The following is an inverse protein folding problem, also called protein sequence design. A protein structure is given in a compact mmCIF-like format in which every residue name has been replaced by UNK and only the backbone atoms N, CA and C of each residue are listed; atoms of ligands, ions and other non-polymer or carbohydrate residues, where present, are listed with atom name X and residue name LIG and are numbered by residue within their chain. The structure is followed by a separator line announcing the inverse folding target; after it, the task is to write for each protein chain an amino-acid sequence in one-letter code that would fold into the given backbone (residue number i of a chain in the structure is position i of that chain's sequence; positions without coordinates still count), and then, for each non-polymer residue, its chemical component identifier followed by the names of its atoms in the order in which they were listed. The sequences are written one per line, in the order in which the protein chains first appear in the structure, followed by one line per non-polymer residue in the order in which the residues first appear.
data_IF_271583570685
#
_entry.id   IF_271583570685
#
_cell.length_a   1.000
_cell.length_b   1.000
_cell.length_c   1.000
_cell.angle_alpha   90.00
_cell.angle_beta   90.00
_cell.angle_gamma   90.00
#
_symmetry.space_group_name_H-M   'P 1'
#
loop_
_entity.id
_entity.type
_entity.pdbx_description
1 polymer ?
#
# COMPACT_ATOMS: atom_id res chain seq x y z
N UNK A 1 6.41 -44.21 8.33
CA UNK A 1 6.03 -42.72 8.36
C UNK A 1 6.04 -42.12 9.46
N UNK A 2 6.68 -40.77 8.53
CA UNK A 2 6.49 -39.63 9.45
C UNK A 2 7.66 -38.47 8.77
N UNK A 3 7.32 -38.71 7.70
CA UNK A 3 7.90 -37.18 7.08
C UNK A 3 6.78 -35.89 7.53
N UNK A 4 7.24 -35.77 8.68
CA UNK A 4 6.54 -34.50 9.30
C UNK A 4 6.99 -33.09 8.47
N UNK A 5 6.26 -32.61 7.55
CA UNK A 5 6.14 -32.02 6.30
C UNK A 5 5.91 -30.43 7.38
N UNK A 6 7.42 -29.88 7.58
CA UNK A 6 7.13 -28.65 7.76
C UNK A 6 6.05 -27.80 7.26
N UNK A 7 5.02 -27.56 7.53
CA UNK A 7 4.48 -25.92 6.93
C UNK A 7 4.56 -24.97 7.07
N UNK A 8 5.34 -24.44 6.16
CA UNK A 8 5.95 -23.31 5.99
C UNK A 8 4.74 -22.31 6.73
N UNK A 9 5.27 -21.81 8.31
CA UNK A 9 4.69 -21.20 9.06
C UNK A 9 4.34 -19.73 8.34
N UNK A 10 3.45 -19.54 7.26
CA UNK A 10 3.50 -18.20 6.50
C UNK A 10 2.21 -17.94 7.11
N UNK A 11 2.28 -16.27 7.43
CA UNK A 11 1.32 -15.70 7.83
C UNK A 11 0.33 -15.14 6.12
N UNK A 12 -0.98 -15.88 5.86
CA UNK A 12 -1.69 -15.49 5.17
C UNK A 12 -2.17 -13.93 5.29
N UNK A 13 -2.41 -13.08 4.07
CA UNK A 13 -2.87 -11.78 4.04
C UNK A 13 -4.19 -11.93 5.13
N UNK A 14 -4.53 -10.77 5.94
CA UNK A 14 -5.47 -10.35 6.18
C UNK A 14 -7.36 -10.28 5.66
N UNK A 15 -6.70 -10.34 4.08
CA UNK A 15 -7.80 -9.91 2.96
C UNK A 15 -7.73 -11.27 2.23
N UNK A 16 -7.08 -12.44 3.12
CA UNK A 16 -7.31 -13.85 2.17
C UNK A 16 -8.45 -14.33 1.48
N UNK A 17 -9.20 -14.17 2.75
CA UNK A 17 -10.61 -14.86 2.05
C UNK A 17 -11.69 -13.49 1.50
N UNK A 18 -10.79 -12.60 1.01
CA UNK A 18 -11.66 -11.33 -0.19
C UNK A 18 -10.58 -11.59 -1.65
N UNK A 19 -9.33 -12.47 -1.83
CA UNK A 19 -8.58 -12.40 -2.70
C UNK A 19 -7.61 -12.47 -2.84
N UNK A 20 -7.10 -11.86 -1.84
CA UNK A 20 -5.25 -12.00 -1.31
C UNK A 20 -4.79 -12.91 -1.39
N UNK A 21 -3.75 -13.67 -2.40
CA UNK A 21 -3.40 -14.71 -2.11
C UNK A 21 -1.84 -14.87 -1.59
N UNK A 22 -1.04 -13.44 -1.19
CA UNK A 22 0.03 -13.12 -0.36
C UNK A 22 0.19 -14.14 0.58
N UNK A 23 1.31 -13.96 0.91
CA UNK A 23 1.67 -15.57 2.18
C UNK A 23 3.17 -14.92 2.68
N UNK A 24 3.33 -14.58 3.97
CA UNK A 24 4.55 -14.11 4.59
C UNK A 24 5.24 -14.71 5.33
N UNK A 25 6.55 -14.75 5.50
CA UNK A 25 7.21 -15.65 6.51
C UNK A 25 7.36 -15.11 8.05
N UNK A 26 6.79 -14.50 8.03
CA UNK A 26 6.72 -13.15 9.43
C UNK A 26 6.10 -11.93 9.63
N UNK A 27 5.59 -11.91 10.95
CA UNK A 27 4.92 -10.98 10.98
C UNK A 27 4.86 -9.29 10.35
N UNK A 28 6.08 -8.97 10.01
CA UNK A 28 6.38 -7.55 9.94
C UNK A 28 6.51 -6.99 8.14
N UNK A 29 6.60 -8.26 7.69
CA UNK A 29 6.24 -8.15 6.14
C UNK A 29 4.90 -8.57 5.74
N UNK A 30 4.13 -9.18 6.71
CA UNK A 30 2.78 -9.31 6.66
C UNK A 30 1.84 -7.80 7.00
N UNK A 31 2.27 -6.90 8.29
CA UNK A 31 1.82 -5.76 8.65
C UNK A 31 2.14 -4.90 7.41
N UNK A 32 3.40 -5.48 6.99
CA UNK A 32 3.26 -4.15 5.82
C UNK A 32 3.28 -4.52 4.42
N UNK A 33 2.47 -5.59 4.10
CA UNK A 33 1.54 -5.42 3.04
C UNK A 33 0.64 -5.31 3.26
N UNK A 34 -0.28 -5.52 4.76
CA UNK A 34 -1.44 -5.10 4.70
C UNK A 34 -1.51 -3.59 4.55
N UNK A 35 -0.99 -2.77 4.96
CA UNK A 35 -0.78 -1.43 5.07
C UNK A 35 -0.46 -0.69 3.51
N UNK A 36 0.90 -1.17 3.37
CA UNK A 36 0.79 -0.90 2.20
C UNK A 36 -0.13 -1.28 0.61
N UNK A 37 -0.74 -2.53 0.67
CA UNK A 37 -1.31 -3.00 -0.74
C UNK A 37 -3.16 -2.80 -0.64
N UNK A 38 -3.24 -2.69 0.70
CA UNK A 38 -4.89 -2.92 0.65
C UNK A 38 -5.34 -1.58 1.78
N UNK A 39 -4.26 -0.97 3.11
CA UNK A 39 -5.34 -0.16 3.66
C UNK A 39 -4.31 1.14 3.09
N UNK A 40 -3.10 1.76 2.37
CA UNK A 40 -2.89 2.82 1.94
C UNK A 40 -3.10 4.02 2.15
N UNK A 41 -3.06 4.30 3.70
CA UNK A 41 -3.82 5.32 4.46
C UNK A 41 -3.40 6.57 3.33
N UNK A 42 -2.32 6.78 2.71
CA UNK A 42 -1.95 8.02 2.11
C UNK A 42 -1.64 7.52 0.92
N UNK A 43 -2.16 9.01 -0.48
CA UNK A 43 -1.80 8.75 -1.27
C UNK A 43 -0.63 10.47 -1.55
N UNK A 44 0.11 9.91 -2.69
CA UNK A 44 0.90 11.20 -3.31
C UNK A 44 -0.47 11.24 -4.80
N UNK A 45 -0.42 12.64 -5.07
CA UNK A 45 -1.28 13.21 -6.47
C UNK A 45 -0.28 14.43 -7.06
N UNK A 46 -0.06 13.64 -7.85
CA UNK A 46 0.44 14.72 -8.82
C UNK A 46 -0.38 15.63 -9.95
N UNK A 47 -0.32 16.68 -9.63
CA UNK A 47 -1.10 17.73 -10.79
C UNK A 47 -0.87 18.54 -11.78
N UNK A 48 0.43 18.13 -11.79
CA UNK A 48 1.45 18.80 -12.70
C UNK A 48 1.19 18.94 -14.20
N UNK A 49 1.02 19.70 -14.78
CA UNK A 49 0.83 19.77 -16.73
C UNK A 49 0.16 18.69 -17.12
N UNK A 50 0.71 18.04 -18.21
CA UNK A 50 -0.31 16.29 -18.13
C UNK A 50 -0.52 15.52 -17.60
N UNK A 51 0.12 15.51 -15.86
CA UNK A 51 -0.66 14.48 -14.98
C UNK A 51 -1.45 15.06 -14.34
N UNK A 52 -1.78 16.01 -14.39
CA UNK A 52 -3.16 16.69 -13.71
C UNK A 52 -4.43 17.16 -14.95
N UNK A 53 -4.19 16.68 -16.19
CA UNK A 53 -5.34 16.02 -17.41
C UNK A 53 -5.74 14.62 -16.57
N UNK A 54 -5.15 14.01 -16.07
CA UNK A 54 -5.51 12.04 -16.25
C UNK A 54 -6.55 11.97 -15.08
N UNK A 55 -7.81 11.38 -15.53
CA UNK A 55 -9.02 11.25 -14.94
C UNK A 55 -8.64 10.52 -13.16
N UNK A 56 -8.86 10.77 -12.80
CA UNK A 56 -8.39 9.49 -11.26
C UNK A 56 -9.89 9.10 -11.10
N UNK A 57 -10.16 7.95 -11.58
CA UNK A 57 -11.02 5.97 -12.09
C UNK A 57 -11.52 6.58 -10.09
N UNK A 58 -11.99 7.28 -9.25
CA UNK A 58 -13.16 7.03 -8.49
C UNK A 58 -14.19 6.39 -9.32
N UNK A 59 -14.45 5.27 -8.74
CA UNK A 59 -16.08 4.15 -8.86
C UNK A 59 -17.05 5.15 -9.33
N UNK A 60 -17.82 4.82 -9.79
CA UNK A 60 -18.64 5.72 -10.84
C UNK A 60 -20.04 5.46 -9.17
N UNK A 61 -20.04 6.71 -9.14
CA UNK A 61 -21.57 7.01 -8.85
C UNK A 61 -22.72 6.26 -9.26
N UNK A 62 -23.06 6.28 -8.59
CA UNK A 62 -24.40 4.97 -8.20
C UNK A 62 -25.25 5.89 -9.18
N UNK A 63 -25.57 5.33 -10.27
CA UNK A 63 -26.85 6.26 -10.97
C UNK A 63 -28.35 6.12 -10.55
N UNK A 64 -28.23 6.93 -9.74
CA UNK A 64 -29.87 6.58 -9.04
C UNK A 64 -30.19 7.34 -10.21
N UNK A 65 -30.75 6.69 -11.77
CA UNK A 65 -32.40 6.63 -12.32
C UNK A 65 -33.43 7.08 -11.45
N UNK A 66 -33.67 8.76 -10.74
CA UNK A 66 -35.42 8.75 -10.74
C UNK A 66 -35.23 10.08 -10.79
N UNK A 67 -36.67 10.32 -11.21
CA UNK A 67 -37.07 11.13 -12.49
C UNK A 67 -37.36 13.15 -11.47
N UNK A 68 -37.00 13.67 -12.46
CA UNK A 68 -37.78 15.37 -12.56
C UNK A 68 -38.17 15.89 -11.09
N UNK A 69 -37.30 16.77 -10.95
CA UNK A 69 -37.86 18.61 -10.51
C UNK A 69 -36.35 19.54 -10.20
N UNK A 70 -36.88 20.58 -11.15
CA UNK A 70 -36.69 21.78 -10.89
C UNK A 70 -35.00 22.65 -10.88
N UNK A 71 -34.87 23.14 -11.59
CA UNK A 71 -33.92 24.27 -11.60
C UNK A 71 -34.32 25.66 -10.81
N UNK A 72 -33.59 25.77 -9.39
CA UNK A 72 -33.44 27.33 -8.91
C UNK A 72 -32.53 27.07 -7.27
N UNK A 73 -31.11 27.20 -7.92
CA UNK A 73 -30.91 28.21 -6.53
C UNK A 73 -29.26 28.06 -7.09
N UNK A 74 -28.59 29.11 -7.67
CA UNK A 74 -27.41 29.32 -8.11
C UNK A 74 -26.89 30.76 -6.49
N UNK A 75 -25.49 30.44 -6.09
CA UNK A 75 -25.29 30.69 -4.97
C UNK A 75 -25.68 30.09 -3.58
N UNK A 76 -24.34 29.55 -3.05
CA UNK A 76 -23.85 30.25 -1.94
C UNK A 76 -22.67 29.03 -1.65
N UNK A 77 -21.28 30.38 -1.77
CA UNK A 77 -19.86 29.67 -1.15
C UNK A 77 -20.00 28.73 0.06
N UNK A 78 -19.62 27.58 -0.26
CA UNK A 78 -19.05 26.64 0.87
C UNK A 78 -17.72 26.50 0.43
N UNK A 79 -16.68 27.06 -0.27
CA UNK A 79 -15.47 26.88 -0.01
C UNK A 79 -14.95 26.62 1.70
N UNK A 80 -15.06 25.69 2.00
CA UNK A 80 -13.57 25.27 3.10
C UNK A 80 -14.69 23.92 3.93
N UNK A 81 -14.42 22.66 2.91
CA UNK A 81 -14.60 21.15 3.86
C UNK A 81 -14.26 20.05 3.30
N UNK A 82 -13.82 20.36 2.09
CA UNK A 82 -13.16 18.97 1.66
C UNK A 82 -11.61 19.05 0.93
N UNK A 83 -10.92 18.83 2.71
CA UNK A 83 -9.15 18.51 2.65
C UNK A 83 -9.20 17.33 2.22
N UNK A 84 -10.26 16.39 2.40
CA UNK A 84 -9.74 14.73 2.75
C UNK A 84 -10.20 13.80 1.63
N UNK A 85 -10.80 14.45 0.85
CA UNK A 85 -10.71 13.26 -0.50
C UNK A 85 -9.53 13.68 -1.27
N UNK A 86 -9.76 12.58 -2.48
CA UNK A 86 -8.91 12.51 -3.33
C UNK A 86 -9.41 13.46 -4.53
N UNK A 87 -8.42 14.21 -5.57
CA UNK A 87 -8.95 15.07 -6.25
C UNK A 87 -9.35 14.01 -7.40
N UNK A 88 -10.08 14.15 -8.47
CA UNK A 88 -10.69 13.62 -9.33
C UNK A 88 -9.59 14.10 -10.77
N UNK A 89 -8.95 14.40 -10.99
CA UNK A 89 -7.47 14.68 -11.29
C UNK A 89 -6.20 14.76 -11.25
N UNK A 90 -5.42 13.95 -11.75
CA UNK A 90 -3.79 13.96 -11.51
C UNK A 90 -3.22 12.38 -11.24
N UNK A 91 -2.09 12.30 -11.46
CA UNK A 91 -1.32 10.63 -11.40
C UNK A 91 -1.43 10.70 -9.93
N UNK A 92 -1.96 9.28 -9.25
CA UNK A 92 -1.85 8.89 -8.26
C UNK A 92 -0.45 8.04 -8.00
N UNK A 93 0.29 8.18 -6.69
CA UNK A 93 1.04 7.32 -6.50
C UNK A 93 0.77 6.93 -4.73
N UNK A 94 0.97 5.36 -4.55
CA UNK A 94 0.65 4.83 -2.75
C UNK A 94 1.80 5.63 -2.27
N UNK A 95 2.63 5.65 -2.49
CA UNK A 95 4.32 5.88 -1.94
C UNK A 95 5.06 7.22 -2.43
N UNK A 96 5.09 7.81 -1.19
CA UNK A 96 6.66 9.16 -1.44
C UNK A 96 7.31 9.17 -2.12
N UNK A 97 8.05 8.18 -1.88
CA UNK A 97 9.23 7.60 -2.66
C UNK A 97 9.12 8.25 -4.46
N UNK A 98 7.80 7.05 -4.75
CA UNK A 98 7.84 6.85 -6.34
C UNK A 98 7.23 8.40 -6.68
N UNK A 99 6.59 9.40 -5.35
CA UNK A 99 5.63 10.22 -6.25
C UNK A 99 7.29 11.33 -5.99
N UNK A 100 8.34 11.54 -5.25
CA UNK A 100 9.21 12.23 -5.26
C UNK A 100 9.88 11.83 -6.68
N UNK A 101 10.88 10.18 -7.19
CA UNK A 101 10.93 9.97 -8.48
C UNK A 101 10.47 10.38 -9.47
N UNK A 102 8.69 10.54 -9.60
CA UNK A 102 8.59 11.21 -10.52
C UNK A 102 8.69 12.45 -10.63
N UNK A 103 8.59 13.09 -9.75
CA UNK A 103 8.82 14.70 -9.88
C UNK A 103 10.45 14.93 -10.70
N UNK A 104 11.12 14.34 -9.95
CA UNK A 104 12.75 14.07 -9.94
C UNK A 104 12.76 14.15 -11.57
N UNK A 105 11.97 13.31 -12.54
CA UNK A 105 12.34 13.01 -13.99
C UNK A 105 10.96 13.41 -14.44
N UNK A 106 10.45 14.07 -14.38
CA UNK A 106 9.67 15.19 -15.21
C UNK A 106 9.05 16.28 -14.72
N UNK A 107 8.68 16.14 -13.31
CA UNK A 107 8.58 17.96 -13.36
C UNK A 107 9.79 18.76 -12.75
N UNK A 108 11.43 18.63 -12.83
CA UNK A 108 12.54 19.12 -12.62
C UNK A 108 12.53 20.42 -12.25
N UNK A 109 11.35 21.32 -12.79
CA UNK A 109 11.05 22.64 -12.53
C UNK A 109 10.39 23.08 -11.22
N UNK A 110 9.87 22.53 -10.79
CA UNK A 110 9.55 22.21 -9.19
C UNK A 110 10.64 22.43 -8.35
N UNK A 111 11.72 21.83 -8.70
CA UNK A 111 12.70 21.65 -7.90
C UNK A 111 13.93 22.85 -7.82
N UNK A 112 14.57 23.08 -6.41
CA UNK A 112 15.48 24.08 -6.97
C UNK A 112 16.66 23.95 -7.83
N UNK A 113 16.71 24.92 -8.81
CA UNK A 113 17.88 25.04 -10.10
C UNK A 113 18.91 25.07 -9.69
N UNK A 114 19.52 24.28 -10.08
CA UNK A 114 21.27 23.91 -10.58
C UNK A 114 21.68 24.90 -11.69
N UNK A 115 22.02 26.05 -11.66
CA UNK A 115 21.96 27.03 -12.58
C UNK A 115 23.60 27.09 -12.39
N UNK A 116 24.45 26.82 -13.91
CA UNK A 116 26.13 27.10 -14.19
C UNK A 116 26.42 28.33 -13.28
N UNK A 117 25.70 29.11 -12.93
CA UNK A 117 26.48 30.55 -11.85
C UNK A 117 26.09 29.89 -10.68
N UNK A 118 25.56 28.98 -10.10
CA UNK A 118 24.94 29.09 -8.35
C UNK A 118 25.46 27.81 -8.12
N UNK A 119 26.31 27.32 -6.83
CA UNK A 119 27.02 25.91 -6.34
C UNK A 119 25.31 25.24 -6.25
N UNK A 120 25.66 23.48 -6.22
CA UNK A 120 24.76 22.61 -6.47
C UNK A 120 23.71 22.63 -4.94
N UNK A 121 22.34 22.78 -5.15
CA UNK A 121 21.78 23.23 -3.49
C UNK A 121 22.23 21.96 -2.70
N UNK A 122 22.34 22.64 -1.08
CA UNK A 122 22.80 21.22 -0.40
C UNK A 122 22.23 20.16 -0.41
N UNK A 123 22.47 18.64 -0.47
CA UNK A 123 21.78 17.63 -0.07
C UNK A 123 20.50 18.15 0.59
N UNK A 124 20.66 18.95 2.10
CA UNK A 124 19.67 19.51 3.29
C UNK A 124 18.51 19.96 2.56
N UNK A 125 18.70 21.39 1.39
CA UNK A 125 18.03 22.10 0.99
C UNK A 125 17.18 21.20 0.00
N UNK A 126 17.96 20.28 -0.91
CA UNK A 126 17.25 19.50 -1.69
C UNK A 126 16.02 19.00 -1.06
N UNK A 127 16.00 17.78 -0.01
CA UNK A 127 15.81 17.35 0.97
C UNK A 127 14.36 17.97 1.37
N UNK A 128 14.47 19.29 1.94
CA UNK A 128 13.46 20.04 2.60
C UNK A 128 12.24 20.80 1.59
N UNK A 129 13.24 20.38 0.34
CA UNK A 129 12.18 21.06 -0.91
C UNK A 129 11.25 20.42 -1.53
N UNK A 130 11.79 18.63 -1.42
CA UNK A 130 11.31 17.39 -1.71
C UNK A 130 10.13 17.32 -0.47
N UNK A 131 10.72 17.45 0.45
CA UNK A 131 10.02 17.07 1.60
C UNK A 131 8.15 18.15 1.33
N UNK A 132 8.90 19.25 1.09
CA UNK A 132 7.60 19.92 0.88
C UNK A 132 6.67 20.55 -0.10
N UNK A 133 7.21 19.55 -1.26
CA UNK A 133 6.58 19.22 -2.07
C UNK A 133 5.78 17.87 -2.31
N UNK A 134 6.09 16.65 -1.64
CA UNK A 134 5.45 15.58 -1.38
C UNK A 134 3.97 16.14 0.31
N UNK A 135 4.52 17.14 0.75
CA UNK A 135 3.43 17.66 1.88
C UNK A 135 2.62 18.18 1.12
N UNK A 136 2.88 19.04 -0.05
CA UNK A 136 1.47 19.64 -0.82
C UNK A 136 0.68 18.83 -1.26
N UNK A 137 1.35 17.77 -2.08
CA UNK A 137 0.65 16.43 -2.64
C UNK A 137 0.24 15.61 -2.24
N UNK A 138 0.65 15.58 -0.51
CA UNK A 138 -0.27 14.34 0.41
C UNK A 138 -1.80 14.50 0.75
N UNK A 139 -2.32 13.15 0.15
CA UNK A 139 -3.73 13.08 0.36
C UNK A 139 -4.20 12.28 1.33
N UNK A 140 -5.13 12.02 2.30
CA UNK A 140 -5.73 11.06 2.92
C UNK A 140 -6.53 9.67 2.06
N UNK A 141 -6.55 8.89 1.60
CA UNK A 141 -7.37 8.00 1.16
C UNK A 141 -8.08 6.96 2.34
N UNK A 142 -7.30 6.91 3.13
CA UNK A 142 -8.54 6.55 4.11
C UNK A 142 -8.09 6.71 5.72
N UNK A 143 -9.29 6.76 6.11
CA UNK A 143 -8.74 7.29 7.89
C UNK A 143 -8.84 6.17 8.44
N UNK A 144 -7.83 5.85 9.46
CA UNK A 144 -8.05 4.40 10.04
C UNK A 144 -8.55 4.43 11.49
N UNK A 145 -8.91 3.35 11.47
CA UNK A 145 -9.88 3.40 12.76
C UNK A 145 -9.13 4.13 13.94
N UNK A 146 -10.10 4.72 14.66
CA UNK A 146 -9.55 5.13 16.11
C UNK A 146 -9.57 4.45 17.41
N UNK A 147 -10.74 3.62 17.07
CA UNK A 147 -11.43 2.35 17.28
C UNK A 147 -12.22 0.99 16.75
N UNK A 148 -10.84 -0.46 17.47
CA UNK A 148 -11.39 -1.20 16.19
C UNK A 148 -11.72 -2.64 17.60
N UNK A 149 -11.83 -3.75 17.56
CA UNK A 149 -12.42 -4.89 17.94
C UNK A 149 -11.89 -5.94 17.61
N UNK A 150 -11.68 -6.82 18.23
CA UNK A 150 -11.21 -8.16 17.24
C UNK A 150 -12.59 -8.61 16.88
N UNK A 151 -12.39 -9.29 15.61
CA UNK A 151 -13.70 -9.64 15.17
C UNK A 151 -14.40 -10.87 15.26
N UNK A 152 -13.17 -12.07 15.94
CA UNK A 152 -12.96 -13.20 16.30
C UNK A 152 -14.33 -13.56 17.51
N UNK A 153 -15.31 -14.05 17.58
CA UNK A 153 -16.70 -14.50 18.73
C UNK A 153 -15.85 -14.90 19.71
N UNK A 154 -14.30 -15.26 19.85
CA UNK A 154 -13.73 -15.58 21.05
C UNK A 154 -12.99 -15.20 21.80
N UNK A 155 -12.39 -14.05 21.18
CA UNK A 155 -11.68 -12.58 21.36
C UNK A 155 -13.06 -11.24 21.67
N UNK A 156 -12.03 -10.89 22.59
CA UNK A 156 -12.67 -9.51 23.49
C UNK A 156 -12.07 -8.89 23.88
N UNK A 157 -10.91 -8.42 22.48
CA UNK A 157 -9.70 -6.95 22.85
C UNK A 157 -10.23 -6.70 22.02
N UNK A 158 -10.05 -5.27 22.40
CA UNK A 158 -10.67 -3.73 21.62
C UNK A 158 -9.27 -2.91 21.80
N UNK A 159 -9.30 -1.58 20.36
CA UNK A 159 -7.98 -0.87 20.51
C UNK A 159 -7.82 0.63 20.16
N UNK A 160 -7.47 1.18 20.97
CA UNK A 160 -8.34 2.46 20.82
C UNK A 160 -7.14 3.83 20.98
N UNK A 161 -7.68 4.96 20.36
CA UNK A 161 -6.30 5.79 20.14
C UNK A 161 -5.93 5.77 18.72
N UNK A 162 -4.42 7.07 18.19
CA UNK A 162 -3.85 6.70 17.55
C UNK A 162 -3.39 5.59 16.65
N UNK A 163 -3.27 5.03 17.93
CA UNK A 163 -2.24 3.43 17.09
C UNK A 163 -3.67 2.00 17.48
N UNK A 164 -4.44 2.48 17.39
CA UNK A 164 -6.12 1.29 17.25
C UNK A 164 -5.39 0.21 16.15
N UNK A 165 -5.29 0.58 14.96
CA UNK A 165 -5.01 -0.35 13.95
C UNK A 165 -3.45 -0.95 14.09
N UNK A 166 -2.72 -0.07 14.13
CA UNK A 166 -0.83 -0.72 14.71
C UNK A 166 -1.45 -1.89 15.94
N UNK A 167 -2.05 -1.66 17.01
CA UNK A 167 -1.76 -2.23 17.68
C UNK A 167 -2.97 -3.71 17.37
N UNK A 168 -4.09 -3.68 16.37
CA UNK A 168 -5.05 -4.72 16.23
C UNK A 168 -4.10 -5.40 15.04
N UNK A 169 -3.61 -4.84 14.41
CA UNK A 169 -2.81 -5.77 13.57
C UNK A 169 -1.83 -6.61 13.90
N UNK A 170 -1.21 -6.67 15.42
CA UNK A 170 -0.03 -6.38 15.95
C UNK A 170 -0.99 -8.07 16.86
N UNK A 171 -2.24 -7.73 17.49
CA UNK A 171 -2.88 -9.00 17.83
C UNK A 171 -3.32 -9.95 16.79
N UNK A 172 -3.96 -9.34 15.75
CA UNK A 172 -4.08 -10.31 14.75
C UNK A 172 -3.09 -11.44 13.65
N UNK A 173 -2.12 -10.74 14.12
CA UNK A 173 -0.62 -11.77 13.76
C UNK A 173 -0.60 -12.70 14.84
N UNK A 174 -0.75 -12.50 16.68
CA UNK A 174 -0.74 -13.20 17.35
C UNK A 174 -1.88 -14.40 17.59
N UNK A 175 -2.86 -14.00 16.46
CA UNK A 175 -4.03 -14.85 16.35
C UNK A 175 -3.55 -15.76 14.98
N UNK A 176 -2.66 -15.38 14.09
CA UNK A 176 -2.13 -16.13 12.84
C UNK A 176 -1.09 -17.55 13.46
N UNK A 177 -0.27 -16.45 14.39
CA UNK A 177 0.68 -17.40 14.58
C UNK A 177 0.57 -18.35 16.20
N UNK A 178 -0.92 -18.51 16.53
CA UNK A 178 -0.95 -19.51 17.69
C UNK A 178 -1.87 -20.60 16.37
N UNK A 179 -2.28 -20.38 15.48
CA UNK A 179 -3.40 -20.94 14.35
C UNK A 179 -1.91 -21.78 13.54
N UNK A 180 -0.97 -21.27 13.38
CA UNK A 180 -0.01 -22.02 12.06
C UNK A 180 0.29 -23.68 12.48
N UNK A 181 -0.43 -24.04 13.46
CA UNK A 181 -0.06 -25.65 13.66
C UNK A 181 -0.97 -26.27 12.21
N UNK A 182 -1.67 -25.91 12.32
CA UNK A 182 -3.20 -26.19 11.30
C UNK A 182 -3.79 -25.32 10.12
N UNK A 183 -3.69 -25.77 8.99
CA UNK A 183 -4.00 -25.05 7.46
C UNK A 183 -5.36 -24.73 7.70
N UNK A 184 -6.46 -25.43 8.67
CA UNK A 184 -7.94 -25.41 8.37
C UNK A 184 -7.98 -24.61 9.50
N UNK A 185 -7.14 -24.16 10.79
CA UNK A 185 -7.52 -23.72 11.70
C UNK A 185 -7.20 -21.92 11.38
N UNK A 186 -5.92 -21.65 10.42
CA UNK A 186 -5.65 -20.82 9.80
C UNK A 186 -6.75 -20.53 8.56
N UNK A 187 -7.33 -21.21 7.59
CA UNK A 187 -8.34 -20.84 6.88
C UNK A 187 -9.66 -20.48 7.56
N UNK A 188 -10.13 -21.02 8.45
CA UNK A 188 -11.12 -20.48 9.78
C UNK A 188 -10.86 -19.61 10.02
N UNK A 189 -9.80 -19.05 10.95
CA UNK A 189 -9.38 -17.78 10.94
C UNK A 189 -9.59 -16.55 10.32
N UNK A 190 -9.32 -16.84 9.02
CA UNK A 190 -8.91 -15.86 8.07
C UNK A 190 -10.64 -15.21 7.46
N UNK A 191 -11.76 -16.61 7.37
CA UNK A 191 -12.84 -16.65 6.86
C UNK A 191 -13.63 -15.52 8.33
N UNK A 192 -13.35 -15.91 9.47
CA UNK A 192 -13.93 -15.22 10.36
C UNK A 192 -13.78 -13.77 10.96
N UNK A 193 -12.63 -13.14 10.48
CA UNK A 193 -12.19 -11.91 10.28
C UNK A 193 -13.43 -11.09 9.06
N UNK A 194 -13.70 -11.86 8.66
CA UNK A 194 -14.38 -11.04 7.19
C UNK A 194 -15.68 -11.83 7.27
N UNK A 195 -16.02 -12.48 8.50
CA UNK A 195 -17.90 -12.87 8.42
C UNK A 195 -18.66 -11.76 8.83
N UNK A 196 -18.20 -10.94 9.61
CA UNK A 196 -19.03 -9.68 9.29
C UNK A 196 -18.34 -8.83 10.79
N UNK A 197 -17.87 -7.65 11.26
CA UNK A 197 -17.57 -7.03 11.92
C UNK A 197 -17.28 -5.42 11.44
N UNK A 198 -16.12 -5.24 12.81
CA UNK A 198 -15.19 -3.84 12.95
C UNK A 198 -14.52 -3.70 11.45
N UNK A 199 -13.86 -4.92 11.63
CA UNK A 199 -12.77 -5.01 10.13
C UNK A 199 -13.71 -4.56 8.87
N UNK A 200 -14.85 -5.43 8.51
CA UNK A 200 -15.48 -5.33 7.36
C UNK A 200 -16.09 -3.88 7.07
N UNK A 201 -16.52 -3.52 8.10
CA UNK A 201 -17.19 -2.14 7.89
C UNK A 201 -16.05 -1.08 8.43
N UNK A 202 -14.87 -1.04 8.93
CA UNK A 202 -14.12 -0.38 7.83
C UNK A 202 -13.45 0.05 6.52
N UNK A 203 -13.61 -1.49 6.40
CA UNK A 203 -12.39 -2.04 4.89
C UNK A 203 -13.50 -1.36 3.90
N UNK A 204 -15.06 -1.60 3.58
CA UNK A 204 -16.08 -1.05 3.26
C UNK A 204 -16.36 0.68 2.91
N UNK A 205 -16.45 0.98 4.50
CA UNK A 205 -16.31 2.29 4.72
C UNK A 205 -14.83 3.02 3.86
N UNK A 206 -13.63 2.10 3.59
CA UNK A 206 -12.32 2.90 2.60
C UNK A 206 -12.31 2.56 1.24
N UNK A 207 -13.43 1.95 1.09
CA UNK A 207 -13.74 1.44 0.09
C UNK A 207 -12.75 0.59 -1.31
N UNK A 208 -12.49 0.09 -0.37
CA UNK A 208 -11.27 -1.30 -0.66
C UNK A 208 -11.57 -2.61 -0.50
N UNK A 209 -13.02 -3.02 0.21
CA UNK A 209 -13.79 -4.11 -0.17
C UNK A 209 -15.02 -4.17 -0.54
N UNK A 210 -15.67 -5.23 -1.25
CA UNK A 210 -17.27 -4.46 -1.51
C UNK A 210 -18.17 -6.17 -1.91
N UNK A 211 -18.75 -6.49 -2.20
CA UNK A 211 -19.67 -7.80 -2.32
C UNK A 211 -19.57 -7.59 -3.70
N UNK A 212 -19.21 -8.86 -4.39
CA UNK A 212 -19.13 -9.57 -5.53
C UNK A 212 -20.29 -9.79 -6.57
N UNK A 213 -21.05 -10.56 -7.15
CA UNK A 213 -22.26 -10.86 -7.69
C UNK A 213 -22.87 -11.71 -6.83
N UNK A 214 -21.80 -12.92 -6.54
CA UNK A 214 -22.17 -13.97 -5.61
C UNK A 214 -22.38 -14.03 -4.20
N UNK A 215 -22.64 -12.60 -3.69
CA UNK A 215 -22.42 -11.73 -2.27
C UNK A 215 -21.43 -12.40 -1.69
N UNK A 216 -20.23 -12.93 -2.26
CA UNK A 216 -19.14 -12.82 -0.95
C UNK A 216 -17.81 -11.66 -0.98
N UNK A 217 -17.18 -11.56 -0.44
CA UNK A 217 -16.52 -10.18 -0.14
C UNK A 217 -15.31 -9.96 -0.94
N UNK A 218 -14.83 -8.92 -1.56
CA UNK A 218 -13.76 -8.97 -2.52
C UNK A 218 -13.37 -7.47 -2.78
N UNK A 219 -11.66 -7.91 -2.92
CA UNK A 219 -11.47 -6.36 -2.62
C UNK A 219 -11.78 -5.51 -4.11
N UNK A 220 -11.88 -4.19 -3.48
CA UNK A 220 -12.28 -3.42 -4.84
C UNK A 220 -10.68 -3.49 -5.21
N UNK A 221 -10.50 -3.23 -6.83
CA UNK A 221 -9.41 -2.68 -7.49
C UNK A 221 -7.88 -2.38 -6.67
N UNK A 222 -7.87 -3.42 -5.52
CA UNK A 222 -6.34 -2.71 -5.51
C UNK A 222 -5.00 -3.41 -5.74
N UNK A 223 -5.12 -3.24 -7.31
CA UNK A 223 -3.56 -3.49 -8.17
C UNK A 223 -2.47 -4.79 -7.70
N UNK A 224 -3.15 -5.98 -7.65
CA UNK A 224 -2.59 -7.24 -8.07
C UNK A 224 -1.70 -6.56 -9.13
N UNK A 225 -0.59 -5.90 -9.47
CA UNK A 225 0.11 -5.78 -10.28
C UNK A 225 0.63 -7.31 -11.06
N UNK A 226 0.60 -7.75 -12.36
CA UNK A 226 1.11 -9.02 -12.63
C UNK A 226 2.76 -9.10 -12.22
N UNK A 227 3.20 -8.34 -11.25
CA UNK A 227 4.73 -8.65 -11.30
C UNK A 227 5.26 -9.49 -10.01
N UNK A 228 4.53 -9.35 -9.28
CA UNK A 228 4.66 -10.45 -8.29
C UNK A 228 4.24 -11.76 -8.16
N UNK A 229 4.42 -12.17 -8.78
CA UNK A 229 4.45 -13.88 -9.02
C UNK A 229 6.14 -14.47 -8.45
N UNK A 230 6.41 -14.24 -7.29
CA UNK A 230 7.23 -15.32 -6.70
C UNK A 230 6.99 -16.49 -7.47
N UNK A 231 7.95 -16.92 -8.25
CA UNK A 231 8.10 -18.65 -8.91
C UNK A 231 7.95 -19.00 -7.58
N UNK A 232 7.32 -20.59 -7.10
CA UNK A 232 6.95 -21.44 -6.37
C UNK A 232 8.55 -22.37 -6.48
N UNK A 233 9.11 -23.05 -5.54
CA UNK A 233 10.09 -23.30 -5.59
C UNK A 233 10.25 -24.36 -6.42
N UNK A 234 11.11 -24.10 -7.77
CA UNK A 234 10.82 -25.74 -8.30
C UNK A 234 12.49 -26.40 -7.97
N UNK A 235 12.15 -27.77 -7.99
CA UNK A 235 12.30 -28.65 -7.38
C UNK A 235 14.40 -28.67 -7.78
N UNK A 236 14.61 -29.26 -6.55
CA UNK A 236 15.89 -29.27 -7.24
C UNK A 236 16.15 -30.76 -8.08
N UNK A 237 16.84 -30.47 -9.28
CA UNK A 237 17.22 -31.56 -10.25
C UNK A 237 19.11 -31.49 -10.09
N UNK A 238 19.48 -32.16 -9.98
CA UNK A 238 21.05 -32.39 -9.94
C UNK A 238 21.69 -32.72 -11.51
N UNK A 239 22.58 -31.88 -11.24
CA UNK A 239 23.71 -31.73 -12.59
C UNK A 239 23.30 -30.61 -13.92
N UNK A 240 24.34 -29.85 -13.84
CA UNK A 240 24.46 -29.02 -14.98
C UNK A 240 25.05 -27.70 -14.78
N UNK A 241 26.26 -27.60 -14.81
CA UNK A 241 27.35 -26.28 -15.09
C UNK A 241 26.86 -25.39 -16.19
N UNK A 242 26.61 -24.04 -15.80
CA UNK A 242 27.07 -23.00 -16.76
C UNK A 242 26.90 -21.87 -16.13
N UNK A 243 27.82 -20.46 -17.22
CA UNK A 243 28.75 -19.99 -16.15
C UNK A 243 28.16 -18.41 -16.28
N UNK A 244 28.47 -17.60 -15.24
CA UNK A 244 27.94 -16.02 -14.95
C UNK A 244 28.99 -15.69 -14.40
N UNK A 245 29.98 -14.53 -15.21
CA UNK A 245 30.93 -13.31 -15.68
C UNK A 245 29.99 -12.44 -15.74
N UNK A 246 30.07 -11.42 -14.81
CA UNK A 246 29.82 -10.07 -15.06
C UNK A 246 30.00 -9.62 -13.72
N UNK A 247 30.93 -9.37 -12.77
CA UNK A 247 31.25 -8.69 -12.02
C UNK A 247 31.50 -7.10 -12.40
N UNK A 248 30.98 -5.66 -11.88
CA UNK A 248 31.93 -4.48 -13.15
C UNK A 248 32.77 -4.40 -11.76
N UNK A 249 34.18 -4.35 -12.52
CA UNK A 249 35.62 -4.21 -11.52
C UNK A 249 35.45 -2.44 -11.21
N UNK A 250 35.73 -2.12 -10.20
CA UNK A 250 36.16 -0.50 -10.25
C UNK A 250 37.62 -0.67 -9.61
N UNK A 251 38.75 -1.45 -10.06
CA UNK A 251 40.52 -1.39 -9.76
C UNK A 251 40.38 0.67 -11.16
N UNK A 252 41.17 1.30 -10.51
CA UNK A 252 42.35 1.50 -9.81
C UNK A 252 43.42 2.27 -10.30
N UNK A 253 43.44 3.52 -10.48
CA UNK A 253 44.56 4.46 -11.00
C UNK A 253 45.66 4.24 -10.16
N UNK A 254 46.70 3.66 -10.03
CA UNK A 254 47.98 3.73 -10.08
C UNK A 254 48.86 4.82 -8.81
N UNK A 255 49.26 3.97 -7.54
CA UNK A 255 51.04 4.23 -7.01
C UNK A 255 51.59 4.90 -7.66
N UNK A 256 52.21 6.00 -6.62
CA UNK A 256 53.44 6.26 -6.48
C UNK A 256 54.23 6.56 -5.43
N UNK A 257 55.20 5.76 -5.03
CA UNK A 257 55.96 5.69 -4.17
C UNK A 257 57.38 6.75 -3.33
N UNK A 258 57.63 6.77 -2.31
CA UNK A 258 58.91 7.23 -1.67
C UNK A 258 59.58 8.09 -2.17
N UNK A 259 60.38 8.77 -1.85
CA UNK A 259 61.56 8.39 -0.90
C UNK A 259 62.11 10.19 0.08
N UNK A 260 62.59 9.96 0.72
CA UNK A 260 63.52 10.59 1.93
C UNK A 260 62.62 12.32 2.39
#
# INVERSE_FOLDING_TARGET
MDSSERYPHMFPCLFHAAGCNSEFPGKNEWKRHVNTIHVREEAWVCAEASCGTMSIISQPATEEEDSDQEEERRNNNNKNNNKDSLPLKGRIFNRKDLYISHILRAHKHLLPATTHHHPPPSRKCQANSQEALARTARHRRVKLPTQISCPLPACQDSFGGDAAWDAFLEHAADHLKKSLQSRDAVAALVRSWLSAGPLVAFAVKAGFLARNREGEWELVNGSASPVDRHPSPVERSQNGRLAYDCEPDWGGLAAGRAMR
#
